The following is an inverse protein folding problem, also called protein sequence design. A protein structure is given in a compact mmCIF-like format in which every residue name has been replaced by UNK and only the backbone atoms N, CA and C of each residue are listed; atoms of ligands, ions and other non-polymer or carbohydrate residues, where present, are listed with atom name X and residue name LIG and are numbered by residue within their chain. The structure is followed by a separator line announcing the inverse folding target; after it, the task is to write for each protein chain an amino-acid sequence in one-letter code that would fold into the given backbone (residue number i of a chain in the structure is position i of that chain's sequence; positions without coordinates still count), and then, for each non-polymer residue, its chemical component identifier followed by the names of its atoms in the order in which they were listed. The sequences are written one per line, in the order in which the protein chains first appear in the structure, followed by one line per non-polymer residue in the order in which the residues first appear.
data_IF_601556923521
#
_entry.id   IF_601556923521
#
_cell.length_a   1.000
_cell.length_b   1.000
_cell.length_c   1.000
_cell.angle_alpha   90.00
_cell.angle_beta   90.00
_cell.angle_gamma   90.00
#
_symmetry.space_group_name_H-M   'P 1'
#
loop_
_entity.id
_entity.type
_entity.pdbx_description
1 polymer ?
#
# COMPACT_ATOMS: atom_id res chain seq x y z
N UNK A 1 -4.48 2.57 13.63
CA UNK A 1 -6.30 2.09 14.23
C UNK A 1 -6.36 4.07 13.74
N UNK A 2 -7.89 3.70 12.99
CA UNK A 2 -8.21 5.11 12.91
C UNK A 2 -8.84 6.12 13.68
N UNK A 3 -8.51 7.11 14.34
CA UNK A 3 -8.52 7.79 15.31
C UNK A 3 -9.48 9.05 15.16
N UNK A 4 -9.45 9.89 14.11
CA UNK A 4 -10.68 10.78 12.97
C UNK A 4 -10.28 10.51 11.95
N UNK A 5 -11.50 11.33 11.13
CA UNK A 5 -11.81 11.30 9.72
C UNK A 5 -11.72 12.81 9.19
N UNK A 6 -11.60 13.22 8.64
CA UNK A 6 -11.99 14.75 7.63
C UNK A 6 -13.28 14.79 7.02
N UNK A 7 -13.89 15.77 6.72
CA UNK A 7 -15.43 16.03 6.09
C UNK A 7 -15.03 15.18 4.72
N UNK A 8 -16.09 14.65 4.17
CA UNK A 8 -16.15 13.79 3.03
C UNK A 8 -16.01 12.70 3.44
N UNK A 9 -14.89 11.70 4.25
CA UNK A 9 -14.88 10.28 4.05
C UNK A 9 -15.84 9.60 4.91
N UNK A 10 -16.76 8.91 4.16
CA UNK A 10 -17.77 8.00 4.37
C UNK A 10 -17.57 6.36 4.31
N UNK A 11 -15.90 6.28 3.73
CA UNK A 11 -15.31 4.01 4.07
C UNK A 11 -15.00 4.09 5.12
N UNK A 12 -14.40 4.47 6.30
CA UNK A 12 -13.79 4.90 7.49
C UNK A 12 -14.28 5.82 8.39
N UNK A 13 -14.37 4.98 9.69
CA UNK A 13 -14.83 5.42 11.16
C UNK A 13 -13.62 5.55 12.14
N UNK A 14 -13.73 6.54 13.01
CA UNK A 14 -12.83 6.05 14.33
C UNK A 14 -13.32 4.59 14.63
N UNK A 15 -11.80 3.74 15.06
CA UNK A 15 -11.61 2.64 15.63
C UNK A 15 -11.50 1.44 14.22
N UNK A 16 -11.59 1.93 13.50
CA UNK A 16 -10.89 0.84 11.83
C UNK A 16 -9.48 0.42 12.09
N UNK A 17 -9.37 -0.70 11.89
CA UNK A 17 -8.01 -1.03 12.23
C UNK A 17 -7.68 -1.05 10.14
N UNK A 18 -6.83 -0.45 10.09
CA UNK A 18 -6.42 0.12 8.49
C UNK A 18 -4.92 -0.43 8.11
N UNK A 19 -4.09 -0.18 7.45
CA UNK A 19 -3.20 0.01 6.35
C UNK A 19 -2.86 1.41 5.59
N UNK A 20 -2.16 2.19 5.80
CA UNK A 20 -2.00 3.13 5.10
C UNK A 20 -0.71 2.76 4.35
N UNK A 21 -1.49 2.95 2.67
CA UNK A 21 -0.57 2.18 1.58
C UNK A 21 0.48 3.60 0.76
N UNK A 22 1.34 3.17 0.29
CA UNK A 22 1.97 4.25 -0.66
C UNK A 22 1.17 4.89 -2.10
N UNK A 23 0.57 4.22 -2.61
CA UNK A 23 -0.20 4.29 -3.57
C UNK A 23 -1.37 4.17 -3.46
N UNK A 24 -2.45 5.30 -4.00
CA UNK A 24 -4.10 4.88 -3.41
C UNK A 24 -4.73 4.65 -4.72
N UNK A 25 -6.14 4.68 -4.35
CA UNK A 25 -7.34 4.28 -4.94
C UNK A 25 -8.30 4.95 -5.24
N UNK A 26 -8.77 6.37 -6.06
CA UNK A 26 -9.82 7.16 -5.88
C UNK A 26 -10.79 6.74 -6.33
N UNK A 27 -11.26 5.53 -7.28
CA UNK A 27 -12.20 4.41 -7.29
C UNK A 27 -13.00 5.19 -8.40
N UNK A 28 -12.46 6.82 -9.21
CA UNK A 28 -13.13 7.43 -9.50
C UNK A 28 -12.78 7.89 -11.35
N UNK A 29 -10.75 7.80 -11.41
CA UNK A 29 -10.06 7.90 -12.35
C UNK A 29 -10.10 6.74 -13.32
N UNK A 30 -9.58 7.24 -15.11
CA UNK A 30 -9.68 5.71 -16.08
C UNK A 30 -8.86 4.58 -15.35
N UNK A 31 -7.90 4.96 -14.68
CA UNK A 31 -7.16 3.56 -13.99
C UNK A 31 -8.16 3.02 -13.47
N UNK A 32 -8.38 3.48 -12.45
CA UNK A 32 -9.25 2.83 -10.86
C UNK A 32 -10.53 2.82 -11.66
N UNK A 33 -11.41 2.70 -12.55
CA UNK A 33 -12.21 2.06 -13.99
C UNK A 33 -11.81 1.10 -14.72
N UNK A 34 -10.43 0.87 -14.70
CA UNK A 34 -9.71 -0.28 -15.39
C UNK A 34 -9.77 -1.71 -14.67
N UNK A 35 -10.11 -2.43 -15.62
CA UNK A 35 -9.74 -4.28 -14.65
C UNK A 35 -8.10 -4.30 -14.64
N UNK A 36 -7.55 -3.54 -15.82
CA UNK A 36 -5.79 -3.92 -15.90
C UNK A 36 -4.99 -3.27 -15.07
N UNK A 37 -5.18 -1.77 -14.52
CA UNK A 37 -4.54 -1.07 -13.75
C UNK A 37 -4.85 -0.73 -12.19
N UNK A 38 -3.50 -0.83 -11.66
CA UNK A 38 -3.98 -0.21 -9.82
C UNK A 38 -3.27 1.28 -9.87
N UNK A 39 -2.63 2.14 -10.97
CA UNK A 39 -2.26 3.28 -11.29
C UNK A 39 -2.58 4.31 -11.24
N UNK A 40 -3.80 4.92 -10.15
CA UNK A 40 -4.54 6.15 -9.85
C UNK A 40 -3.86 7.39 -10.29
N UNK A 41 -4.63 7.91 -11.13
CA UNK A 41 -4.45 9.00 -11.70
C UNK A 41 -4.01 10.75 -10.68
N UNK A 42 -4.86 10.30 -9.55
CA UNK A 42 -4.83 10.92 -8.23
C UNK A 42 -3.94 10.75 -7.45
N UNK A 43 -3.90 9.62 -7.16
CA UNK A 43 -3.12 8.92 -5.83
C UNK A 43 -1.75 8.22 -5.76
N UNK A 44 -1.23 8.03 -7.34
CA UNK A 44 -0.15 7.17 -7.55
C UNK A 44 0.85 7.74 -6.75
N UNK A 45 2.02 6.75 -6.47
CA UNK A 45 3.20 6.51 -5.85
C UNK A 45 4.33 8.31 -6.36
N UNK A 46 4.37 9.08 -5.28
CA UNK A 46 5.15 10.29 -5.66
C UNK A 46 6.06 10.28 -4.49
N UNK A 47 7.45 10.13 -5.08
CA UNK A 47 8.77 10.54 -4.11
C UNK A 47 8.83 11.42 -3.67
N UNK A 48 8.37 12.84 -3.93
CA UNK A 48 9.02 14.16 -4.23
C UNK A 48 7.94 15.28 -3.17
N UNK A 49 6.47 14.39 -3.39
CA UNK A 49 5.78 15.52 -2.64
C UNK A 49 5.54 14.99 -1.03
N UNK A 50 6.24 16.18 -0.66
CA UNK A 50 6.10 16.17 0.89
C UNK A 50 5.20 16.59 1.28
N UNK A 51 3.64 17.24 0.86
CA UNK A 51 2.26 17.76 1.76
C UNK A 51 1.21 16.82 1.14
N UNK A 52 0.36 17.33 1.86
CA UNK A 52 -0.98 16.67 1.62
C UNK A 52 -1.85 17.46 0.05
N UNK A 53 -2.32 16.52 -0.88
CA UNK A 53 -3.18 17.20 -1.89
C UNK A 53 -4.32 17.77 -1.72
N UNK A 54 -4.85 18.18 -0.40
CA UNK A 54 -5.94 19.22 -0.58
C UNK A 54 -5.62 20.63 -0.27
N UNK A 55 -4.58 20.81 0.33
CA UNK A 55 -3.66 22.04 0.48
C UNK A 55 -2.61 22.34 0.18
N UNK A 56 -1.78 21.49 -0.25
CA UNK A 56 -0.30 21.23 -0.48
C UNK A 56 0.54 21.90 0.82
N UNK A 57 0.27 21.52 2.19
CA UNK A 57 0.76 21.60 2.95
C UNK A 57 1.13 20.43 4.10
N UNK A 58 2.12 20.54 4.34
CA UNK A 58 2.15 19.63 5.46
C UNK A 58 1.48 19.45 7.26
N UNK A 59 1.12 18.21 7.41
CA UNK A 59 0.63 18.28 9.28
C UNK A 59 1.13 18.06 9.98
N UNK A 60 2.68 18.05 9.46
CA UNK A 60 3.56 17.81 10.82
C UNK A 60 4.67 18.89 11.14
N UNK A 61 4.80 19.32 12.64
CA UNK A 61 6.02 20.40 12.28
C UNK A 61 6.24 20.36 13.74
N UNK A 62 7.74 20.81 14.21
CA UNK A 62 8.54 21.08 15.17
C UNK A 62 8.90 22.17 15.40
N UNK A 63 8.85 22.75 16.40
CA UNK A 63 9.36 24.20 16.65
C UNK A 63 8.93 25.12 15.97
N UNK A 64 7.56 24.87 15.47
CA UNK A 64 7.06 26.02 14.17
C UNK A 64 7.69 25.87 12.96
N UNK A 65 8.70 24.75 12.99
CA UNK A 65 9.16 24.12 11.59
C UNK A 65 8.57 23.31 10.85
N UNK A 66 7.73 22.73 9.70
CA UNK A 66 7.44 22.00 9.33
C UNK A 66 8.38 21.01 8.81
N UNK A 67 7.70 19.86 9.17
CA UNK A 67 8.64 18.07 8.71
C UNK A 67 7.32 17.35 7.42
N UNK A 68 8.32 17.13 6.20
CA UNK A 68 7.76 16.78 5.70
C UNK A 68 7.31 15.62 5.65
N UNK A 69 6.22 15.02 4.54
CA UNK A 69 5.51 13.74 4.58
C UNK A 69 6.56 13.10 4.05
N UNK A 70 6.30 11.34 3.77
CA UNK A 70 6.78 10.54 2.94
C UNK A 70 5.95 9.77 2.21
N UNK A 71 5.87 9.35 0.72
CA UNK A 71 4.59 9.06 0.59
C UNK A 71 3.04 8.79 0.57
N UNK A 72 3.13 10.16 0.99
CA UNK A 72 1.76 9.90 1.74
C UNK A 72 1.53 9.30 2.99
N UNK A 73 1.91 8.66 3.54
CA UNK A 73 2.12 7.83 4.86
C UNK A 73 2.60 8.00 5.95
N UNK A 74 4.22 8.33 5.98
CA UNK A 74 4.76 9.12 7.37
C UNK A 74 4.60 8.22 8.71
N UNK A 75 4.23 7.26 8.17
CA UNK A 75 4.12 5.57 9.14
C UNK A 75 5.55 5.68 10.55
N UNK A 76 6.00 6.40 10.14
CA UNK A 76 7.46 6.78 11.66
C UNK A 76 6.80 7.88 12.62
N UNK A 77 5.77 7.64 13.04
CA UNK A 77 5.15 8.51 14.09
C UNK A 77 3.92 8.15 14.68
N UNK A 78 4.00 8.27 16.10
CA UNK A 78 2.37 7.52 16.90
C UNK A 78 1.44 8.19 16.28
N UNK A 79 1.11 9.13 15.08
CA UNK A 79 0.12 9.79 14.56
C UNK A 79 0.07 10.09 13.22
N UNK A 80 -0.76 9.90 11.92
CA UNK A 80 0.16 10.22 10.62
C UNK A 80 -1.23 10.52 10.26
N UNK A 81 -1.36 11.81 9.38
CA UNK A 81 -2.89 12.06 8.31
C UNK A 81 -2.02 11.48 6.82
N UNK A 82 -3.44 10.58 6.41
CA UNK A 82 -3.31 9.77 5.08
C UNK A 82 -4.25 10.37 4.55
N UNK A 83 -4.65 10.90 3.22
CA UNK A 83 -5.17 10.69 2.30
C UNK A 83 -6.42 9.32 2.35
N UNK A 84 -7.76 9.16 2.95
CA UNK A 84 -8.58 7.88 2.55
C UNK A 84 -8.66 7.24 1.64
N UNK A 85 -7.98 7.53 0.17
CA UNK A 85 -8.02 6.65 -0.70
C UNK A 85 -6.34 5.81 -0.58
N UNK A 86 -5.59 6.37 0.11
CA UNK A 86 -4.64 5.19 0.60
C UNK A 86 -4.61 4.97 1.98
N UNK A 87 -5.84 4.47 2.11
CA UNK A 87 -5.95 3.76 3.26
C UNK A 87 -7.01 2.90 3.32
N UNK A 88 -6.80 1.65 3.40
CA UNK A 88 -6.99 -0.03 3.24
C UNK A 88 -7.91 -0.37 4.62
N UNK A 89 -8.73 -0.39 4.94
CA UNK A 89 -9.50 -0.83 6.03
C UNK A 89 -9.49 -2.28 5.90
N UNK A 90 -8.87 -2.91 6.87
CA UNK A 90 -9.07 -4.17 6.99
C UNK A 90 -9.59 -5.40 8.11
N UNK A 91 -9.65 -5.97 7.97
CA UNK A 91 -10.31 -7.13 9.29
C UNK A 91 -9.89 -7.03 10.38
N UNK A 92 -11.31 -6.32 11.63
CA UNK A 92 -10.85 -5.96 12.84
C UNK A 92 -10.08 -6.65 13.83
N UNK A 93 -10.17 -8.12 13.37
CA UNK A 93 -9.24 -9.27 14.50
C UNK A 93 -7.55 -9.71 13.55
N UNK A 94 -7.40 -8.91 12.64
CA UNK A 94 -6.28 -9.05 12.05
C UNK A 94 -5.18 -8.47 12.95
N UNK A 95 -3.75 -9.09 13.49
CA UNK A 95 -2.58 -8.81 14.67
C UNK A 95 -1.90 -7.51 13.45
N UNK A 96 -2.17 -6.27 14.06
CA UNK A 96 -1.57 -5.35 13.68
C UNK A 96 0.02 -5.81 12.97
N UNK A 97 0.59 -5.86 14.44
CA UNK A 97 2.09 -6.74 14.16
C UNK A 97 2.78 -7.43 13.28
N UNK A 98 1.57 -8.06 12.68
CA UNK A 98 1.96 -9.31 11.34
C UNK A 98 1.92 -8.32 10.28
N UNK A 99 0.53 -7.86 10.01
CA UNK A 99 -0.42 -7.74 9.00
C UNK A 99 0.58 -6.37 8.06
N UNK A 100 1.00 -5.47 9.11
CA UNK A 100 1.52 -4.05 8.38
C UNK A 100 2.70 -4.42 7.32
N UNK A 101 3.38 -5.36 6.98
CA UNK A 101 4.14 -5.55 6.11
C UNK A 101 3.29 -5.65 5.13
N UNK A 102 2.02 -6.09 4.43
CA UNK A 102 1.21 -6.23 3.77
C UNK A 102 1.37 -4.78 2.55
N UNK A 103 1.55 -3.95 2.95
CA UNK A 103 0.75 -2.50 2.93
C UNK A 103 2.37 -2.22 1.37
N UNK A 104 3.58 -2.65 1.74
CA UNK A 104 4.37 -2.48 0.50
C UNK A 104 4.49 -3.98 -0.10
N UNK A 105 5.83 -4.18 0.23
CA UNK A 105 7.13 -5.00 -0.33
C UNK A 105 6.34 -6.76 -0.79
N UNK A 106 5.52 -7.24 0.46
CA UNK A 106 5.30 -8.64 0.38
C UNK A 106 4.19 -8.84 -0.63
N UNK A 107 2.82 -7.46 -0.83
CA UNK A 107 2.13 -7.32 -1.26
C UNK A 107 2.80 -7.45 -3.25
N UNK A 108 3.81 -6.47 -3.28
CA UNK A 108 4.68 -6.23 -3.96
C UNK A 108 5.18 -7.41 -5.15
N UNK A 109 5.51 -8.62 -4.24
CA UNK A 109 6.19 -9.70 -4.64
C UNK A 109 5.16 -10.43 -4.95
N UNK A 110 3.70 -10.76 -3.83
CA UNK A 110 3.03 -11.89 -4.35
C UNK A 110 1.99 -11.28 -5.26
N UNK A 111 1.99 -9.96 -5.66
CA UNK A 111 1.08 -9.89 -6.77
C UNK A 111 2.13 -10.12 -7.90
N UNK A 112 3.09 -8.82 -7.92
CA UNK A 112 3.82 -9.83 -9.52
C UNK A 112 3.71 -11.10 -9.53
N UNK A 113 3.77 -12.15 -8.93
CA UNK A 113 3.59 -13.68 -9.08
C UNK A 113 2.43 -13.97 -9.80
N UNK A 114 1.28 -13.82 -9.11
CA UNK A 114 0.16 -14.51 -8.76
C UNK A 114 -0.66 -13.31 -10.00
N UNK A 115 -0.62 -12.42 -10.12
CA UNK A 115 -1.18 -11.23 -10.98
C UNK A 115 -0.73 -11.24 -12.51
N UNK A 116 0.39 -10.97 -12.39
CA UNK A 116 1.07 -10.56 -13.76
C UNK A 116 2.03 -11.82 -14.14
N UNK A 117 2.83 -12.36 -13.64
CA UNK A 117 3.20 -13.52 -14.01
C UNK A 117 2.62 -14.97 -14.41
N UNK A 118 1.58 -15.54 -13.55
CA UNK A 118 0.42 -16.13 -13.56
C UNK A 118 1.33 -17.70 -14.28
N UNK A 119 2.40 -18.13 -13.05
CA UNK A 119 2.85 -19.29 -13.27
C UNK A 119 2.32 -20.47 -13.20
N UNK A 120 1.78 -21.54 -14.31
CA UNK A 120 1.24 -22.30 -14.06
C UNK A 120 1.84 -23.58 -13.40
N UNK A 121 1.36 -24.43 -12.69
CA UNK A 121 1.56 -25.59 -11.92
C UNK A 121 2.33 -26.17 -12.85
N UNK A 122 3.30 -26.58 -11.65
CA UNK A 122 4.50 -27.31 -12.58
C UNK A 122 5.86 -26.82 -13.25
N UNK A 123 5.45 -25.60 -13.61
CA UNK A 123 6.40 -24.62 -14.03
C UNK A 123 7.63 -24.39 -13.35
N UNK A 124 9.00 -24.07 -13.76
CA UNK A 124 9.90 -23.55 -13.04
C UNK A 124 9.54 -22.11 -13.38
N UNK A 125 10.15 -21.42 -11.83
CA UNK A 125 10.14 -19.48 -11.60
C UNK A 125 11.70 -19.09 -10.83
N UNK A 126 12.56 -17.96 -11.95
CA UNK A 126 13.57 -17.70 -11.36
C UNK A 126 13.38 -16.64 -10.44
N UNK A 127 13.88 -16.01 -9.26
CA UNK A 127 14.02 -15.12 -8.67
C UNK A 127 15.08 -14.39 -8.43
N UNK A 128 15.07 -13.23 -8.97
CA UNK A 128 16.16 -12.59 -8.58
C UNK A 128 16.02 -10.86 -8.07
N UNK A 129 17.02 -11.33 -6.84
CA UNK A 129 17.01 -10.78 -5.61
C UNK A 129 16.19 -11.43 -4.35
N UNK A 130 16.75 -11.39 -3.31
CA UNK A 130 16.17 -12.20 -2.16
C UNK A 130 15.78 -11.40 -0.89
N UNK A 131 15.26 -10.28 -1.22
CA UNK A 131 14.96 -9.32 -0.21
C UNK A 131 13.28 -9.33 0.09
N UNK A 132 12.54 -8.56 0.90
CA UNK A 132 10.87 -8.95 1.34
C UNK A 132 10.12 -9.26 0.23
N UNK A 133 10.57 -8.51 -0.86
CA UNK A 133 9.86 -8.49 -2.18
C UNK A 133 10.32 -9.78 -3.47
N UNK A 134 11.08 -10.13 -3.31
CA UNK A 134 11.70 -11.45 -3.58
C UNK A 134 11.29 -12.86 -3.09
N UNK A 135 11.31 -12.72 -1.89
CA UNK A 135 10.79 -13.83 -0.89
C UNK A 135 9.66 -13.71 -0.70
N UNK A 136 8.92 -12.83 -1.10
CA UNK A 136 7.10 -12.78 -1.50
C UNK A 136 6.66 -12.99 -3.15
N UNK A 137 7.38 -12.69 -3.88
CA UNK A 137 7.91 -13.12 -5.19
C UNK A 137 7.42 -15.05 -5.45
N UNK A 138 8.64 -15.34 -4.23
CA UNK A 138 8.83 -16.95 -4.47
C UNK A 138 7.40 -17.40 -3.78
N UNK A 139 7.37 -16.82 -1.97
CA UNK A 139 5.92 -17.37 -1.89
C UNK A 139 4.71 -17.56 -2.35
N UNK A 140 4.99 -16.39 -3.88
CA UNK A 140 3.46 -16.54 -4.60
C UNK A 140 4.34 -17.89 -5.57
N UNK A 141 4.93 -18.02 -6.51
CA UNK A 141 5.18 -18.86 -6.83
C UNK A 141 5.04 -20.15 -6.38
N UNK A 142 4.91 -20.33 -4.95
CA UNK A 142 4.86 -21.74 -4.47
C UNK A 142 3.72 -21.84 -4.12
N UNK A 143 2.59 -21.01 -4.30
CA UNK A 143 1.31 -20.92 -3.90
C UNK A 143 0.62 -20.76 -5.61
N UNK A 144 1.51 -20.90 -6.47
CA UNK A 144 0.84 -21.44 -7.82
C UNK A 144 1.30 -22.26 -8.28
N UNK A 145 1.95 -23.16 -7.34
CA UNK A 145 2.25 -24.71 -7.56
C UNK A 145 3.88 -24.74 -8.72
N UNK A 146 4.06 -23.70 -8.62
CA UNK A 146 5.69 -24.14 -9.07
C UNK A 146 6.83 -25.26 -9.35
N UNK A 147 7.27 -26.00 -9.59
CA UNK A 147 7.56 -27.18 -9.18
C UNK A 147 8.89 -27.12 -9.12
N UNK A 148 9.72 -26.04 -9.20
CA UNK A 148 11.30 -25.42 -9.13
C UNK A 148 10.94 -23.77 -8.64
N UNK A 149 11.66 -23.43 -7.99
CA UNK A 149 12.13 -21.77 -7.91
C UNK A 149 12.92 -22.04 -7.09
N UNK A 150 13.57 -20.76 -8.33
CA UNK A 150 15.71 -20.75 -8.72
C UNK A 150 15.90 -19.71 -7.92
#
# INVERSE_FOLDING_TARGET
IVESVGEGVTELKPGDKVLPIFTGECGQCRHCKSEESNMCDLLRINTDRGTMLNDGKTRFSKDGKPIYHFLGTSTFSEYTVVHSGCVAKINPDAPLDKVCVLSCGISTGMGATLNVAKPKKGMSVAVFGLGAVGLAAAEGARIAGASRII
#
